data_IF_818746358998
#
_entry.id   IF_818746358998
#
_cell.length_a   1.000
_cell.length_b   1.000
_cell.length_c   1.000
_cell.angle_alpha   90.00
_cell.angle_beta   90.00
_cell.angle_gamma   90.00
#
_symmetry.space_group_name_H-M   'P 1'
#
loop_
_entity.id
_entity.type
_entity.pdbx_description
1 polymer ?
#
# COMPACT_ATOMS: atom_id res chain seq x y z
N UNK A 1 -14.74 -12.31 -3.97
CA UNK A 1 -14.38 -12.28 -2.83
C UNK A 1 -14.20 -13.30 -1.88
N UNK A 2 -13.30 -14.28 -1.78
CA UNK A 2 -13.00 -15.89 -1.17
C UNK A 2 -12.95 -15.66 0.53
N UNK A 3 -11.63 -14.46 0.61
CA UNK A 3 -11.24 -13.93 1.62
C UNK A 3 -11.06 -12.51 1.58
N UNK A 4 -10.62 -12.08 3.44
CA UNK A 4 -10.39 -10.85 3.59
C UNK A 4 -9.96 -10.72 4.86
N UNK A 5 -8.54 -10.36 5.50
CA UNK A 5 -8.07 -10.26 6.67
C UNK A 5 -7.34 -8.67 7.07
N UNK A 6 -6.91 -8.12 7.94
CA UNK A 6 -6.67 -7.20 8.70
C UNK A 6 -5.23 -7.18 9.47
N UNK A 7 -4.33 -6.70 9.13
CA UNK A 7 -3.31 -6.66 10.09
C UNK A 7 -2.99 -5.62 10.16
N UNK A 8 -3.16 -5.31 11.72
CA UNK A 8 -2.43 -3.53 12.00
C UNK A 8 -0.86 -3.58 12.18
N UNK A 9 -0.36 -4.00 10.90
CA UNK A 9 0.82 -3.70 11.36
C UNK A 9 1.33 -2.76 9.81
N UNK A 10 1.98 -1.99 9.50
CA UNK A 10 2.04 -1.51 8.04
C UNK A 10 3.60 -0.29 8.27
N UNK A 11 3.42 0.53 7.26
CA UNK A 11 5.05 1.16 7.23
C UNK A 11 4.89 1.92 8.03
N UNK A 12 4.07 2.41 9.29
CA UNK A 12 4.29 2.95 10.19
C UNK A 12 5.18 2.30 11.59
N UNK A 13 4.85 0.99 11.54
CA UNK A 13 5.92 -0.13 12.68
C UNK A 13 7.23 0.00 11.85
N UNK A 14 7.73 0.38 10.81
CA UNK A 14 8.51 0.43 9.54
C UNK A 14 9.31 1.37 10.62
N UNK A 15 8.69 3.23 10.74
CA UNK A 15 9.28 3.86 11.06
C UNK A 15 9.52 3.89 12.57
N UNK A 16 8.44 3.22 13.25
CA UNK A 16 8.61 3.02 14.37
C UNK A 16 10.42 2.44 15.29
N UNK A 17 10.31 1.34 14.08
CA UNK A 17 11.59 0.23 14.53
C UNK A 17 12.53 1.38 13.94
N UNK A 18 12.73 1.58 12.84
CA UNK A 18 13.90 2.45 12.82
C UNK A 18 14.55 3.41 13.81
N UNK A 19 13.18 4.46 14.07
CA UNK A 19 13.37 4.98 15.70
C UNK A 19 13.34 4.85 16.46
N UNK A 20 13.40 3.60 17.27
CA UNK A 20 13.66 2.70 18.27
C UNK A 20 14.97 2.29 18.22
N UNK A 21 15.44 1.52 17.19
CA UNK A 21 16.55 1.01 16.97
C UNK A 21 17.53 1.98 16.95
N UNK A 22 17.50 2.81 15.89
CA UNK A 22 18.81 4.34 15.90
C UNK A 22 18.46 5.11 17.21
N UNK A 23 17.77 5.14 17.70
CA UNK A 23 17.00 6.08 19.06
C UNK A 23 17.11 7.74 18.49
N UNK A 24 16.26 7.89 17.42
CA UNK A 24 16.00 8.70 16.71
C UNK A 24 14.56 9.62 16.79
N UNK A 25 14.20 10.62 16.43
CA UNK A 25 12.72 11.03 16.27
C UNK A 25 12.15 10.11 14.98
N UNK A 26 10.63 10.47 15.78
CA UNK A 26 10.18 9.56 14.31
C UNK A 26 9.96 10.36 12.92
N UNK A 27 10.18 11.57 12.95
CA UNK A 27 9.98 12.34 12.11
C UNK A 27 11.60 12.35 11.22
N UNK A 28 12.54 11.75 11.59
CA UNK A 28 14.16 11.61 11.46
C UNK A 28 14.10 10.18 10.51
N UNK A 29 13.17 9.45 11.58
CA UNK A 29 13.36 8.26 11.42
C UNK A 29 12.21 8.22 9.61
N UNK A 30 11.39 8.69 9.56
CA UNK A 30 10.51 8.86 8.67
C UNK A 30 11.60 9.05 7.16
N UNK A 31 12.01 9.72 7.44
CA UNK A 31 12.72 10.55 6.67
C UNK A 31 14.03 9.96 6.10
N UNK A 32 15.00 9.32 6.96
CA UNK A 32 15.96 8.16 6.54
C UNK A 32 14.95 6.68 5.64
N UNK A 33 14.08 6.26 6.34
CA UNK A 33 13.29 5.30 5.58
C UNK A 33 12.96 5.80 3.94
N UNK A 34 12.34 7.06 3.87
CA UNK A 34 12.13 7.66 2.54
C UNK A 34 13.02 7.94 1.71
N UNK A 35 14.06 8.37 1.93
CA UNK A 35 15.70 8.57 1.04
C UNK A 35 16.49 7.25 1.32
N UNK A 36 16.54 6.57 2.07
CA UNK A 36 17.38 5.42 1.82
C UNK A 36 16.77 4.18 2.25
N UNK A 37 16.11 4.11 2.27
CA UNK A 37 14.81 2.90 2.62
C UNK A 37 14.92 1.80 1.70
N UNK A 38 15.75 0.62 2.22
CA UNK A 38 15.55 -0.47 1.24
C UNK A 38 15.16 -1.24 1.79
N UNK A 39 14.20 -2.75 1.04
CA UNK A 39 13.33 -3.51 1.91
C UNK A 39 14.46 -4.84 1.84
N UNK A 40 14.93 -5.37 0.60
CA UNK A 40 15.89 -6.17 0.22
C UNK A 40 17.29 -6.37 0.81
N UNK A 41 17.88 -6.54 1.36
CA UNK A 41 19.10 -5.99 2.43
C UNK A 41 20.20 -6.24 0.90
N UNK A 42 20.19 -7.74 0.17
CA UNK A 42 21.26 -7.59 -1.31
C UNK A 42 21.58 -6.66 -2.02
N UNK A 43 20.43 -5.88 -2.07
CA UNK A 43 20.33 -4.58 -3.08
C UNK A 43 20.80 -3.49 -2.17
N UNK A 44 21.12 -3.24 -1.03
CA UNK A 44 21.31 -2.48 -0.28
C UNK A 44 22.20 -1.38 -0.59
N UNK A 45 22.66 -0.14 -1.10
CA UNK A 45 24.09 0.22 -0.96
C UNK A 45 24.82 0.39 0.17
N UNK A 46 25.99 0.70 0.01
CA UNK A 46 26.91 1.17 1.37
C UNK A 46 26.88 2.78 1.89
N UNK A 47 26.20 3.46 1.32
CA UNK A 47 26.64 4.78 1.66
C UNK A 47 26.41 5.17 3.20
N UNK A 48 27.02 5.78 3.91
CA UNK A 48 27.06 5.77 5.11
C UNK A 48 26.72 7.19 5.64
N UNK A 49 25.42 7.22 6.91
CA UNK A 49 24.80 9.20 6.67
C UNK A 49 24.94 8.96 8.20
N UNK A 50 24.62 10.00 8.77
CA UNK A 50 24.86 10.70 9.84
C UNK A 50 23.51 11.03 10.20
N UNK A 51 23.04 10.58 11.83
CA UNK A 51 22.21 10.21 12.52
C UNK A 51 22.05 10.81 13.77
N UNK A 52 21.52 11.77 13.61
CA UNK A 52 20.78 12.72 15.23
C UNK A 52 20.25 11.74 16.41
N UNK A 53 21.00 11.32 17.56
CA UNK A 53 20.90 10.09 18.33
C UNK A 53 20.10 10.76 19.39
N UNK A 54 18.93 10.73 19.87
CA UNK A 54 18.85 11.26 21.16
C UNK A 54 19.47 10.64 22.82
N UNK A 55 20.20 11.92 23.43
CA UNK A 55 21.26 11.68 24.35
C UNK A 55 22.47 11.72 23.88
N UNK A 56 22.47 11.65 22.69
CA UNK A 56 23.79 12.03 22.12
C UNK A 56 24.20 13.28 21.98
N UNK A 57 25.62 13.34 21.83
CA UNK A 57 25.93 14.89 21.60
C UNK A 57 26.60 14.95 19.76
N UNK A 58 27.07 13.81 19.80
CA UNK A 58 27.42 13.87 18.10
C UNK A 58 26.49 13.03 17.13
N UNK A 59 26.11 13.26 15.87
CA UNK A 59 25.39 12.29 15.12
C UNK A 59 26.61 11.04 15.27
N UNK A 60 25.42 9.57 15.29
CA UNK A 60 26.19 8.35 14.93
C UNK A 60 26.26 8.17 13.12
N UNK A 61 27.00 7.65 13.16
CA UNK A 61 27.64 7.02 11.50
C UNK A 61 26.28 5.74 11.13
N UNK A 62 25.52 5.50 10.47
CA UNK A 62 24.70 4.50 10.06
C UNK A 62 24.90 4.27 8.70
N UNK A 63 24.64 3.14 8.06
CA UNK A 63 25.04 2.47 6.81
C UNK A 63 23.95 1.90 6.26
N UNK A 64 23.84 2.42 4.96
CA UNK A 64 22.15 2.14 4.18
C UNK A 64 22.01 0.56 4.90
N UNK A 65 22.69 -0.29 4.68
CA UNK A 65 23.34 -1.66 5.03
C UNK A 65 22.12 -2.20 6.06
N UNK A 66 22.66 -1.62 7.20
CA UNK A 66 22.19 -1.23 8.49
C UNK A 66 20.72 -1.03 8.55
N UNK A 67 20.49 -0.23 8.14
CA UNK A 67 19.26 0.76 7.90
C UNK A 67 17.97 -0.42 7.05
N UNK A 68 18.69 -1.12 5.64
CA UNK A 68 18.01 -2.17 5.52
C UNK A 68 17.63 -3.39 5.96
N UNK A 69 18.55 -3.77 6.91
CA UNK A 69 18.37 -4.70 7.97
C UNK A 69 17.41 -4.52 8.84
N UNK A 70 16.93 -3.33 9.59
CA UNK A 70 15.81 -2.95 10.14
C UNK A 70 14.83 -3.33 9.23
N UNK A 71 14.66 -2.37 8.51
CA UNK A 71 13.44 -2.68 7.56
C UNK A 71 12.49 -3.47 7.49
N UNK A 72 14.01 -4.21 6.86
CA UNK A 72 13.53 -5.70 6.23
C UNK A 72 13.16 -6.95 7.14
N UNK A 73 13.62 -6.75 8.71
CA UNK A 73 13.40 -7.27 9.77
C UNK A 73 11.79 -7.68 9.93
N UNK A 74 11.37 -6.01 10.14
CA UNK A 74 9.57 -5.94 10.18
C UNK A 74 9.15 -6.20 8.83
N UNK A 75 9.57 -6.05 7.09
CA UNK A 75 8.23 -6.23 6.37
C UNK A 75 8.50 -7.63 6.31
N UNK A 76 9.55 -8.37 6.51
CA UNK A 76 9.97 -9.77 6.07
C UNK A 76 8.27 -10.47 7.17
N UNK A 77 8.92 -9.79 8.83
CA UNK A 77 7.45 -10.60 9.51
C UNK A 77 6.28 -10.35 9.23
N UNK A 78 5.76 -8.95 8.93
CA UNK A 78 4.63 -8.93 8.00
C UNK A 78 4.16 -10.15 7.03
N UNK A 79 4.94 -10.42 6.20
CA UNK A 79 4.79 -11.26 4.96
C UNK A 79 5.14 -12.61 5.68
N UNK A 80 5.42 -12.98 6.99
CA UNK A 80 5.30 -14.06 7.32
C UNK A 80 3.92 -14.42 8.01
N UNK A 81 3.85 -13.09 8.33
CA UNK A 81 2.23 -13.57 9.22
C UNK A 81 1.25 -13.80 7.94
N UNK A 82 1.31 -12.87 7.21
CA UNK A 82 0.34 -13.15 5.86
C UNK A 82 0.36 -14.27 4.94
N UNK A 83 1.55 -14.74 4.63
CA UNK A 83 1.93 -16.10 4.39
C UNK A 83 1.72 -17.47 5.17
N UNK A 84 1.55 -17.61 6.55
CA UNK A 84 0.98 -18.57 7.13
C UNK A 84 -0.59 -18.54 7.35
N UNK A 85 -1.19 -17.31 7.13
CA UNK A 85 -2.45 -17.59 6.83
C UNK A 85 -3.16 -17.62 5.72
N UNK A 86 -2.59 -17.51 4.83
CA UNK A 86 -2.66 -17.76 3.32
C UNK A 86 -2.48 -19.12 3.22
N UNK A 87 -1.36 -19.84 3.61
CA UNK A 87 -1.09 -21.40 3.53
C UNK A 87 -2.40 -22.29 4.18
N UNK A 88 -2.63 -21.71 5.74
CA UNK A 88 -3.27 -22.53 6.67
C UNK A 88 -5.08 -22.55 5.20
N UNK A 89 -5.42 -21.70 4.43
CA UNK A 89 -6.12 -21.48 4.05
C UNK A 89 -6.46 -22.15 2.51
N UNK A 90 -5.40 -22.87 2.29
CA UNK A 90 -4.92 -22.91 0.64
C UNK A 90 -5.08 -22.22 -0.73
N UNK A 91 -4.63 -20.66 0.17
CA UNK A 91 -4.89 -19.98 -0.78
C UNK A 91 -3.25 -19.35 -1.62
N UNK A 92 -2.37 -19.51 -1.12
CA UNK A 92 -0.97 -19.15 -1.51
C UNK A 92 -0.69 -19.71 -2.91
N UNK A 93 -0.77 -20.98 -3.39
CA UNK A 93 -0.80 -21.22 -4.52
C UNK A 93 -1.94 -20.96 -6.02
N UNK A 94 -2.48 -20.24 -5.86
CA UNK A 94 -3.26 -19.39 -6.39
C UNK A 94 -2.47 -19.00 -7.94
N UNK A 95 -3.07 -19.82 -9.21
CA UNK A 95 -2.12 -19.36 -10.48
C UNK A 95 -1.88 -17.82 -10.63
N UNK A 96 -2.79 -17.04 -10.14
CA UNK A 96 -2.01 -15.42 -10.30
C UNK A 96 -1.07 -14.94 -9.47
N UNK A 97 -0.45 -15.90 -8.37
CA UNK A 97 0.49 -15.14 -7.68
C UNK A 97 -0.21 -14.12 -6.27
N UNK A 98 0.62 -13.34 -5.81
CA UNK A 98 0.35 -12.20 -5.33
C UNK A 98 0.76 -11.17 -6.06
N UNK A 99 -0.27 -9.79 -5.56
CA UNK A 99 0.13 -8.52 -6.48
C UNK A 99 -0.22 -7.92 -5.19
N UNK A 100 0.91 -7.03 -4.82
CA UNK A 100 1.25 -5.70 -3.52
C UNK A 100 0.90 -4.39 -4.42
N UNK A 101 0.04 -3.81 -3.58
CA UNK A 101 -0.81 -2.37 -3.84
C UNK A 101 -0.16 -1.67 -2.57
N UNK A 102 -0.31 -0.04 -2.92
CA UNK A 102 -0.62 1.04 -1.96
C UNK A 102 0.96 1.83 -1.46
N UNK A 103 0.98 2.20 -0.57
CA UNK A 103 2.02 3.20 -0.18
C UNK A 103 3.09 2.28 -0.13
N UNK A 104 3.14 1.50 1.27
CA UNK A 104 4.43 0.33 1.37
C UNK A 104 5.15 -0.63 0.10
N UNK A 105 4.40 -0.07 -0.95
CA UNK A 105 5.02 -0.85 -2.16
C UNK A 105 5.64 -0.27 -2.90
N UNK A 106 6.47 1.17 -2.27
CA UNK A 106 6.67 1.74 -2.94
C UNK A 106 8.52 1.64 -2.43
N UNK A 107 8.30 1.15 -1.44
CA UNK A 107 10.07 1.10 -1.01
C UNK A 107 10.44 0.26 -2.05
N UNK A 108 11.88 0.38 -2.20
CA UNK A 108 13.18 -0.38 -3.14
C UNK A 108 13.07 -1.89 -2.43
N UNK A 109 12.89 -2.97 -3.34
CA UNK A 109 13.16 -4.07 -2.82
C UNK A 109 11.99 -4.96 -2.08
N UNK A 110 10.81 -4.32 -1.90
CA UNK A 110 9.79 -4.85 -1.18
C UNK A 110 9.39 -6.53 -2.33
N UNK A 111 9.32 -6.05 -3.72
CA UNK A 111 9.01 -7.16 -4.45
C UNK A 111 9.90 -8.40 -4.40
N UNK A 112 11.31 -8.08 -4.30
CA UNK A 112 12.16 -9.38 -3.93
C UNK A 112 12.04 -10.15 -2.55
N UNK A 113 11.93 -9.02 -1.45
CA UNK A 113 11.83 -9.34 -0.48
C UNK A 113 10.56 -10.30 -0.52
N UNK A 114 9.37 -9.86 -1.07
CA UNK A 114 7.98 -10.80 -1.12
C UNK A 114 7.91 -12.18 -1.76
N UNK A 115 8.96 -12.19 -2.91
CA UNK A 115 9.16 -13.46 -3.71
C UNK A 115 10.23 -14.35 -2.97
N UNK A 116 11.11 -13.71 -1.88
CA UNK A 116 11.72 -14.70 -0.68
C UNK A 116 10.81 -15.51 -0.22
N UNK A 117 10.09 -14.53 0.47
CA UNK A 117 9.31 -15.01 1.31
C UNK A 117 7.80 -15.47 1.31
N UNK A 118 7.38 -15.39 0.28
CA UNK A 118 6.30 -16.07 -0.26
C UNK A 118 6.63 -17.28 -1.33
N UNK A 119 7.42 -17.51 -1.76
CA UNK A 119 8.09 -18.19 -2.86
C UNK A 119 7.08 -18.87 -3.81
N UNK A 120 6.23 -17.59 -4.15
CA UNK A 120 5.34 -17.71 -5.20
C UNK A 120 5.31 -16.23 -6.02
N UNK A 121 5.03 -16.47 -7.69
CA UNK A 121 4.93 -14.96 -8.20
C UNK A 121 4.32 -13.80 -7.72
N UNK A 122 5.54 -12.85 -7.42
CA UNK A 122 5.18 -11.75 -6.79
C UNK A 122 5.25 -10.34 -7.54
N UNK A 123 4.06 -9.41 -7.67
CA UNK A 123 4.28 -8.22 -8.83
C UNK A 123 3.69 -7.17 -7.67
N UNK A 124 4.06 -5.78 -8.07
CA UNK A 124 4.03 -4.62 -7.99
C UNK A 124 2.79 -4.20 -8.71
N UNK A 125 1.46 -3.87 -8.33
CA UNK A 125 0.56 -3.10 -9.37
C UNK A 125 1.55 -1.71 -9.16
N UNK A 126 1.34 -1.03 -10.29
CA UNK A 126 1.62 0.58 -10.62
C UNK A 126 0.51 1.04 -11.53
N UNK A 127 -0.27 2.38 -11.73
CA UNK A 127 -1.28 2.57 -11.96
C UNK A 127 -0.91 3.15 -13.28
N UNK A 128 -1.35 3.06 -14.51
CA UNK A 128 -0.92 3.80 -15.88
C UNK A 128 -1.46 4.64 -16.20
N UNK A 129 -2.17 5.41 -15.42
CA UNK A 129 -2.83 6.68 -15.33
C UNK A 129 -1.67 7.62 -15.42
N UNK A 130 -1.62 8.58 -16.48
CA UNK A 130 -0.74 9.71 -17.08
C UNK A 130 -0.53 10.45 -15.50
N UNK A 131 0.15 11.11 -15.03
CA UNK A 131 1.21 11.69 -13.41
C UNK A 131 0.56 11.18 -12.50
N UNK A 132 -0.30 9.89 -12.48
CA UNK A 132 -0.29 9.12 -11.30
C UNK A 132 0.25 7.82 -11.04
N UNK A 133 1.32 7.70 -11.17
CA UNK A 133 1.88 6.21 -12.04
C UNK A 133 2.80 6.07 -10.55
N UNK A 134 1.91 6.01 -9.34
CA UNK A 134 2.68 5.26 -8.46
C UNK A 134 1.82 4.85 -7.65
N UNK A 135 2.71 3.22 -6.92
CA UNK A 135 1.52 2.24 -6.12
C UNK A 135 0.07 2.94 -5.28
N UNK A 136 0.71 4.12 -4.53
CA UNK A 136 0.12 4.70 -3.12
C UNK A 136 -1.24 5.74 -3.92
N UNK A 137 -1.32 5.79 -5.40
CA UNK A 137 -2.72 5.80 -5.87
C UNK A 137 -3.80 4.93 -6.39
N UNK A 138 -2.99 3.49 -6.19
CA UNK A 138 -3.72 2.09 -6.71
C UNK A 138 -5.13 2.36 -5.65
N UNK A 139 -5.61 2.57 -4.29
CA UNK A 139 -6.68 2.67 -3.97
C UNK A 139 -7.55 3.61 -4.24
N UNK A 140 -7.34 4.90 -4.29
CA UNK A 140 -8.14 5.90 -5.15
C UNK A 140 -8.59 5.75 -6.34
N UNK A 141 -7.45 5.38 -7.28
CA UNK A 141 -8.00 5.16 -8.71
C UNK A 141 -8.95 3.77 -8.82
N UNK A 142 -9.09 2.74 -8.10
CA UNK A 142 -9.47 2.12 -7.80
C UNK A 142 -11.17 2.04 -7.42
N UNK A 143 -11.07 3.03 -6.34
CA UNK A 143 -12.20 3.70 -5.88
C UNK A 143 -12.94 4.04 -7.19
N UNK A 144 -12.34 5.27 -7.57
CA UNK A 144 -12.49 6.17 -8.57
C UNK A 144 -13.10 5.20 -9.44
N UNK A 145 -12.59 3.98 -10.23
CA UNK A 145 -13.35 3.33 -11.16
C UNK A 145 -14.31 2.32 -10.86
N UNK A 146 -14.51 2.22 -9.63
CA UNK A 146 -15.78 1.20 -9.57
C UNK A 146 -16.71 2.02 -9.23
N UNK A 147 -16.65 3.52 -8.50
CA UNK A 147 -17.61 4.20 -7.95
C UNK A 147 -18.08 4.99 -9.75
N UNK A 148 -17.12 5.23 -10.72
CA UNK A 148 -17.74 5.39 -12.10
C UNK A 148 -18.37 4.51 -12.70
N UNK A 149 -18.00 3.00 -12.56
CA UNK A 149 -18.78 2.13 -13.29
C UNK A 149 -20.37 1.11 -12.49
N UNK A 150 -20.71 2.23 -10.92
CA UNK A 150 -21.62 2.01 -10.48
C UNK A 150 -23.07 2.48 -11.89
N UNK A 151 -23.99 1.54 -11.97
CA UNK A 151 -25.08 2.23 -12.19
C UNK A 151 -26.06 2.60 -11.40
N UNK A 152 -27.43 3.70 -11.49
CA UNK A 152 -28.52 4.01 -10.73
C UNK A 152 -28.70 2.95 -9.99
N UNK A 153 -28.95 2.05 -10.58
CA UNK A 153 -29.96 0.28 -9.92
C UNK A 153 -28.88 -0.12 -8.43
N UNK A 154 -27.11 -0.02 -9.23
CA UNK A 154 -26.78 -0.63 -8.20
C UNK A 154 -26.31 0.34 -6.72
N UNK A 155 -26.42 2.06 -7.43
CA UNK A 155 -26.66 2.98 -6.20
C UNK A 155 -27.63 2.70 -4.93
N UNK A 156 -28.84 2.46 -6.06
CA UNK A 156 -30.05 2.37 -4.94
C UNK A 156 -29.80 1.57 -4.30
N UNK A 157 -29.41 0.14 -4.46
CA UNK A 157 -29.62 -1.13 -4.37
C UNK A 157 -28.70 -1.36 -2.64
N UNK A 158 -27.38 -0.50 -2.99
CA UNK A 158 -26.56 -0.16 -2.18
C UNK A 158 -27.57 0.97 -0.73
N UNK A 159 -27.76 1.79 -1.21
CA UNK A 159 -28.60 2.68 -0.42
C UNK A 159 -29.32 2.36 0.02
N UNK A 160 -30.22 0.98 -0.04
CA UNK A 160 -31.39 0.36 0.64
C UNK A 160 -30.53 -0.49 1.38
N UNK A 161 -29.61 -1.19 1.37
CA UNK A 161 -29.11 -2.08 2.26
C UNK A 161 -27.96 -1.36 3.29
N UNK A 162 -27.72 -0.13 3.29
CA UNK A 162 -26.60 0.13 3.79
C UNK A 162 -27.72 1.10 4.89
N UNK A 163 -28.55 1.69 4.44
CA UNK A 163 -29.72 2.47 5.57
C UNK A 163 -28.98 3.68 5.13
N UNK A 164 -28.76 4.51 4.21
CA UNK A 164 -28.20 5.87 3.63
C UNK A 164 -29.50 6.48 3.29
N UNK A 165 -30.05 7.27 4.52
CA UNK A 165 -31.00 7.96 3.93
C UNK A 165 -31.03 9.07 3.18
N UNK A 166 -29.82 9.74 3.20
CA UNK A 166 -29.00 10.52 1.94
C UNK A 166 -29.33 10.79 0.82
N UNK A 167 -29.31 9.19 0.27
CA UNK A 167 -29.94 9.05 -1.24
C UNK A 167 -31.43 8.51 -1.55
N UNK A 168 -31.90 9.11 -0.17
CA UNK A 168 -33.48 8.65 -0.03
C UNK A 168 -34.34 9.64 -0.42
N UNK A 169 -33.77 11.15 0.00
CA UNK A 169 -33.94 12.03 -0.48
C UNK A 169 -33.71 13.32 -1.46
N UNK A 170 -32.83 12.87 -2.66
CA UNK A 170 -33.05 13.12 -3.89
C UNK A 170 -33.74 12.72 -4.99
N UNK A 171 -34.60 13.70 -5.36
CA UNK A 171 -35.66 13.28 -6.65
C UNK A 171 -34.53 12.87 -7.54
N UNK A 172 -34.62 11.55 -8.38
CA UNK A 172 -33.79 11.39 -9.54
C UNK A 172 -34.26 12.45 -10.45
N UNK A 173 -33.76 13.55 -10.77
CA UNK A 173 -34.39 13.98 -12.09
C UNK A 173 -33.48 13.14 -13.05
N UNK A 174 -34.53 12.74 -13.91
CA UNK A 174 -33.94 11.83 -15.35
C UNK A 174 -34.43 12.88 -16.24
N UNK A 175 -33.29 13.53 -16.80
CA UNK A 175 -33.11 14.50 -18.00
C UNK A 175 -33.74 13.88 -19.18
N UNK A 176 -34.62 14.02 -19.76
CA UNK A 176 -35.33 13.83 -20.85
C UNK A 176 -33.92 13.81 -22.02
N UNK A 177 -33.69 13.13 -22.63
CA UNK A 177 -32.66 13.33 -23.91
C UNK A 177 -33.50 14.48 -24.53
N UNK A 178 -32.97 15.49 -24.88
CA UNK A 178 -33.11 16.59 -25.81
C UNK A 178 -33.34 15.80 -26.77
N UNK A 179 -34.85 15.90 -27.45
CA UNK A 179 -35.09 15.65 -29.20
C UNK A 179 -34.70 16.82 -29.88
N UNK A 180 -33.68 15.99 -30.82
CA UNK A 180 -33.06 17.32 -31.54
C UNK A 180 -33.95 17.76 -33.12
N UNK A 181 -34.33 18.96 -33.02
CA UNK A 181 -35.31 19.38 -34.09
C UNK A 181 -34.96 18.77 -35.67
N UNK A 182 -36.12 17.71 -35.99
CA UNK A 182 -35.71 17.14 -37.57
C UNK A 182 -35.96 18.54 -38.49
N UNK A 183 -34.59 18.71 -38.90
CA UNK A 183 -34.73 20.27 -39.78
C UNK A 183 -35.08 19.83 -40.96
N UNK A 184 -36.04 20.18 -42.14
CA UNK A 184 -36.96 19.89 -43.11
C UNK A 184 -36.12 19.95 -44.23
#
# INVERSE_FOLDING_TARGET
LQYTNIYQEGGDYVTKDISKVLKTSQKLAEGLKFNYGEAYVPSAGNEVFHVEVIGEVEPVEVTEKYLAEIISARIKHIFEQIKQDLERRHLLDLPGGIVIIGGGAILPGVEELAQEVFGVNVKLYVPNQIGIRNPAFAHVISLSEYAGNLTDVDILAQAAVHGDQRLRQQPIQFERPVQQPVVP
#
